data_IF_753335536961
#
_entry.id   IF_753335536961
#
_cell.length_a   1.000
_cell.length_b   1.000
_cell.length_c   1.000
_cell.angle_alpha   90.00
_cell.angle_beta   90.00
_cell.angle_gamma   90.00
#
_symmetry.space_group_name_H-M   'P 1'
#
loop_
_entity.id
_entity.type
_entity.pdbx_description
1 polymer ?
#
# COMPACT_ATOMS: atom_id res chain seq x y z
N UNK A 1 2.13 -47.10 -0.26
CA UNK A 1 0.60 -46.38 -0.35
C UNK A 1 0.09 -45.49 1.01
N UNK A 2 0.89 -44.13 1.22
CA UNK A 2 0.62 -44.06 2.72
C UNK A 2 0.09 -42.26 2.50
N UNK A 3 -1.22 -41.69 2.88
CA UNK A 3 -1.39 -40.44 3.20
C UNK A 3 -1.20 -39.34 2.70
N UNK A 4 -2.15 -38.81 1.59
CA UNK A 4 -2.41 -37.70 1.09
C UNK A 4 -3.86 -36.93 2.35
N UNK A 5 -3.33 -37.23 3.57
CA UNK A 5 -4.08 -36.08 4.78
C UNK A 5 -3.55 -35.10 5.08
N UNK A 6 -4.36 -34.03 4.95
CA UNK A 6 -4.22 -32.55 5.35
C UNK A 6 -3.54 -31.52 4.29
N UNK A 7 -4.19 -30.30 3.88
CA UNK A 7 -5.68 -30.11 3.90
C UNK A 7 -6.06 -28.81 2.83
N UNK A 8 -7.08 -29.31 1.93
CA UNK A 8 -7.49 -28.77 0.79
C UNK A 8 -8.14 -27.55 1.06
N UNK A 9 -8.85 -28.12 2.56
CA UNK A 9 -10.12 -27.17 2.76
C UNK A 9 -9.93 -25.57 3.70
N UNK A 10 -8.60 -25.85 3.98
CA UNK A 10 -7.81 -24.63 4.90
C UNK A 10 -7.17 -23.59 3.56
N UNK A 11 -6.55 -24.22 2.68
CA UNK A 11 -6.70 -23.47 1.33
C UNK A 11 -7.50 -22.82 0.93
N UNK A 12 -8.59 -23.49 0.47
CA UNK A 12 -9.84 -22.61 -0.36
C UNK A 12 -10.21 -21.92 0.55
N UNK A 13 -10.51 -22.26 1.80
CA UNK A 13 -11.02 -21.27 3.18
C UNK A 13 -10.35 -19.66 2.96
N UNK A 14 -9.01 -19.80 2.63
CA UNK A 14 -7.54 -19.14 2.94
C UNK A 14 -8.09 -17.82 1.67
N UNK A 15 -8.49 -18.48 0.60
CA UNK A 15 -8.26 -17.96 -0.61
C UNK A 15 -9.63 -16.96 -0.80
N UNK A 16 -10.57 -17.64 -0.42
CA UNK A 16 -11.92 -16.89 -0.19
C UNK A 16 -11.98 -16.01 1.36
N UNK A 17 -11.69 -15.82 1.97
CA UNK A 17 -10.95 -14.96 2.60
C UNK A 17 -10.77 -13.89 1.84
N UNK A 18 -9.71 -14.02 1.36
CA UNK A 18 -8.32 -12.82 0.61
C UNK A 18 -9.17 -12.44 -0.38
N UNK A 19 -10.22 -12.85 -1.04
CA UNK A 19 -10.83 -12.82 -1.93
C UNK A 19 -11.84 -11.61 -1.79
N UNK A 20 -12.53 -12.13 -0.13
CA UNK A 20 -13.67 -10.87 0.27
C UNK A 20 -12.85 -9.50 0.56
N UNK A 21 -11.60 -9.90 1.52
CA UNK A 21 -11.06 -8.24 1.83
C UNK A 21 -10.60 -7.67 0.73
N UNK A 22 -10.51 -8.47 -0.75
CA UNK A 22 -10.13 -7.67 -1.82
C UNK A 22 -10.97 -6.86 -2.50
N UNK A 23 -12.52 -7.58 -2.24
CA UNK A 23 -13.61 -6.82 -2.58
C UNK A 23 -13.77 -5.76 -1.43
N UNK A 24 -13.69 -5.74 -0.50
CA UNK A 24 -14.29 -4.87 0.72
C UNK A 24 -13.10 -3.79 -0.08
N UNK A 25 -12.06 -3.85 0.52
CA UNK A 25 -10.71 -3.03 -0.12
C UNK A 25 -11.47 -1.65 -1.54
N UNK A 26 -11.77 -2.36 -2.80
CA UNK A 26 -12.29 -2.01 -3.84
C UNK A 26 -13.26 -1.30 -3.46
N UNK A 27 -14.41 -1.73 -3.27
CA UNK A 27 -15.65 -1.41 -2.55
C UNK A 27 -15.47 0.53 -1.72
N UNK A 28 -14.93 -0.04 -0.67
CA UNK A 28 -14.24 1.01 0.32
C UNK A 28 -13.51 1.86 -0.22
N UNK A 29 -12.52 1.73 -1.26
CA UNK A 29 -11.81 3.16 -2.22
C UNK A 29 -12.95 3.54 -2.96
N UNK A 30 -13.58 3.09 -3.89
CA UNK A 30 -14.80 3.49 -4.70
C UNK A 30 -15.52 4.44 -4.35
N UNK A 31 -15.89 4.08 -3.04
CA UNK A 31 -16.89 5.00 -1.90
C UNK A 31 -16.27 5.97 -1.39
N UNK A 32 -15.05 6.28 -1.39
CA UNK A 32 -14.01 7.47 -1.47
C UNK A 32 -13.79 8.26 -2.41
N UNK A 33 -13.62 7.37 -3.17
CA UNK A 33 -13.09 8.21 -4.38
C UNK A 33 -14.45 8.96 -4.81
N UNK A 34 -15.90 8.42 -5.10
CA UNK A 34 -17.00 9.24 -4.88
C UNK A 34 -17.30 9.91 -4.09
N UNK A 35 -16.95 10.19 -3.07
CA UNK A 35 -17.71 11.00 -1.93
C UNK A 35 -16.16 12.21 -1.93
N UNK A 36 -15.17 11.97 -2.58
CA UNK A 36 -13.96 13.19 -2.93
C UNK A 36 -14.57 13.52 -3.80
N UNK A 37 -15.18 12.83 -5.05
CA UNK A 37 -15.70 13.98 -6.22
C UNK A 37 -17.03 14.39 -5.87
N UNK A 38 -17.69 14.10 -5.03
CA UNK A 38 -19.27 14.71 -4.94
C UNK A 38 -19.39 15.96 -3.94
N UNK A 39 -18.04 16.06 -2.82
CA UNK A 39 -17.48 16.84 -2.36
C UNK A 39 -16.69 17.82 -3.13
N UNK A 40 -16.25 17.76 -4.13
CA UNK A 40 -15.50 18.35 -4.77
C UNK A 40 -16.08 19.96 -5.38
N UNK A 41 -15.62 20.78 -4.85
CA UNK A 41 -16.28 22.03 -4.86
C UNK A 41 -15.77 22.59 -6.52
N UNK A 42 -16.67 22.74 -7.30
CA UNK A 42 -16.54 23.30 -8.66
C UNK A 42 -16.10 24.68 -9.30
N UNK A 43 -15.38 24.78 -8.20
CA UNK A 43 -14.93 26.48 -8.18
C UNK A 43 -13.19 26.19 -7.63
N UNK A 44 -13.08 25.84 -8.91
CA UNK A 44 -11.20 25.72 -8.79
C UNK A 44 -10.00 27.10 -9.19
N UNK A 45 -11.09 27.79 -8.47
CA UNK A 45 -10.32 29.43 -8.44
C UNK A 45 -9.51 29.03 -7.04
N UNK A 46 -8.72 27.69 -6.15
CA UNK A 46 -7.75 28.07 -5.29
C UNK A 46 -6.79 27.13 -5.84
N UNK A 47 -5.46 27.55 -5.84
CA UNK A 47 -4.40 26.47 -6.08
C UNK A 47 -4.09 25.13 -5.33
N UNK A 48 -4.78 25.35 -4.02
CA UNK A 48 -4.98 23.59 -3.46
C UNK A 48 -6.00 23.38 -4.33
N UNK A 49 -7.37 23.35 -4.58
CA UNK A 49 -8.33 22.20 -5.33
C UNK A 49 -7.59 22.04 -6.50
N UNK A 50 -6.64 22.75 -7.40
CA UNK A 50 -6.12 22.51 -8.70
C UNK A 50 -4.85 21.56 -8.47
N UNK A 51 -4.65 21.61 -7.18
CA UNK A 51 -2.87 20.44 -7.02
C UNK A 51 -3.68 19.03 -6.52
N UNK A 52 -4.99 19.02 -5.42
CA UNK A 52 -5.98 18.24 -5.04
C UNK A 52 -6.59 17.33 -6.39
N UNK A 53 -6.82 18.08 -7.02
CA UNK A 53 -7.40 17.67 -8.23
C UNK A 53 -6.33 17.06 -9.48
N UNK A 54 -4.97 17.32 -9.79
CA UNK A 54 -4.28 16.76 -10.23
C UNK A 54 -3.48 15.72 -9.54
N UNK A 55 -3.39 15.79 -8.06
CA UNK A 55 -3.01 14.27 -7.70
C UNK A 55 -4.16 13.29 -7.66
N UNK A 56 -5.40 13.98 -7.51
CA UNK A 56 -5.82 12.79 -7.77
C UNK A 56 -6.11 11.98 -9.35
N UNK A 57 -6.01 12.74 -10.08
CA UNK A 57 -5.70 12.22 -11.72
C UNK A 57 -4.58 11.28 -11.55
N UNK A 58 -3.08 11.80 -10.49
CA UNK A 58 -2.32 10.77 -10.63
C UNK A 58 -2.49 9.32 -10.16
N UNK A 59 -3.16 9.30 -8.80
CA UNK A 59 -3.05 8.23 -8.67
C UNK A 59 -4.28 7.65 -9.22
N UNK A 60 -4.94 7.50 -10.14
CA UNK A 60 -5.59 6.55 -11.06
C UNK A 60 -4.40 6.30 -12.14
N UNK A 61 -3.60 6.59 -12.18
CA UNK A 61 -2.25 6.04 -13.15
C UNK A 61 -1.64 4.98 -12.51
N UNK A 62 -1.39 5.21 -11.10
CA UNK A 62 -0.89 4.47 -10.45
C UNK A 62 -1.62 2.26 -11.37
N UNK A 63 -2.73 2.11 -10.65
CA UNK A 63 -3.39 0.88 -10.74
C UNK A 63 -3.07 0.85 -12.91
N UNK A 64 -3.58 1.83 -13.47
CA UNK A 64 -3.55 1.67 -15.01
C UNK A 64 -1.94 1.31 -15.68
N UNK A 65 -0.79 1.52 -14.95
CA UNK A 65 0.79 0.96 -15.01
C UNK A 65 0.69 0.04 -14.52
N UNK A 66 -0.13 -0.72 -13.04
CA UNK A 66 0.04 -2.16 -12.44
C UNK A 66 -0.60 -2.99 -14.11
N UNK A 67 -1.63 -2.88 -14.48
CA UNK A 67 -2.43 -3.57 -15.68
C UNK A 67 -1.52 -3.35 -16.96
N UNK A 68 -0.23 -2.70 -17.26
CA UNK A 68 0.59 -3.07 -18.24
C UNK A 68 2.26 -3.50 -17.72
N UNK A 69 1.92 -4.17 -16.56
CA UNK A 69 2.95 -5.01 -16.28
C UNK A 69 3.57 -5.51 -17.26
N UNK A 70 5.24 -5.65 -17.41
CA UNK A 70 6.00 -6.46 -18.64
C UNK A 70 5.62 -7.85 -18.14
N UNK A 71 5.51 -8.89 -19.19
CA UNK A 71 6.15 -10.28 -18.82
C UNK A 71 7.45 -10.70 -18.07
N UNK A 72 7.47 -12.00 -17.28
CA UNK A 72 8.84 -12.15 -16.75
C UNK A 72 9.75 -12.64 -17.57
N UNK A 73 10.94 -12.31 -17.37
CA UNK A 73 12.32 -12.24 -17.86
C UNK A 73 12.97 -11.26 -18.92
N UNK A 74 11.74 -10.18 -18.96
CA UNK A 74 12.42 -8.65 -19.33
C UNK A 74 12.87 -7.71 -18.66
N UNK A 75 14.27 -7.31 -19.06
CA UNK A 75 15.29 -6.40 -18.30
C UNK A 75 14.24 -5.00 -18.22
N UNK A 76 13.07 -4.36 -18.66
CA UNK A 76 12.03 -3.78 -18.85
C UNK A 76 11.36 -3.87 -17.86
N UNK A 77 10.56 -5.05 -17.41
CA UNK A 77 10.20 -5.17 -15.84
C UNK A 77 11.15 -4.69 -14.70
N UNK A 78 12.31 -4.72 -14.64
CA UNK A 78 13.10 -3.82 -13.25
C UNK A 78 12.86 -2.63 -13.63
N UNK A 79 13.06 -1.65 -15.02
CA UNK A 79 13.08 -0.49 -15.07
C UNK A 79 11.23 -0.28 -14.95
N UNK A 80 10.51 -0.61 -14.94
CA UNK A 80 8.87 -0.79 -14.85
C UNK A 80 8.76 -0.94 -13.18
N UNK A 81 9.44 -1.86 -12.44
CA UNK A 81 9.02 -1.92 -11.40
C UNK A 81 9.67 -0.35 -10.19
N UNK A 82 10.83 -0.48 -10.43
CA UNK A 82 11.76 1.06 -10.36
C UNK A 82 10.95 2.39 -10.37
N UNK A 83 10.49 2.03 -11.46
CA UNK A 83 9.20 3.44 -11.72
C UNK A 83 8.14 3.48 -11.10
N UNK A 84 7.12 2.47 -11.47
CA UNK A 84 6.39 2.35 -10.46
C UNK A 84 6.25 2.65 -8.74
N UNK A 85 7.14 2.08 -8.41
CA UNK A 85 7.69 2.06 -7.18
C UNK A 85 7.68 3.82 -6.47
N UNK A 86 8.93 4.08 -7.16
CA UNK A 86 9.38 5.57 -6.88
C UNK A 86 8.14 6.23 -7.07
N UNK A 87 7.14 6.58 -8.24
CA UNK A 87 6.02 7.44 -8.41
C UNK A 87 4.67 6.95 -7.47
N UNK A 88 4.87 5.53 -7.19
CA UNK A 88 3.97 5.10 -5.59
C UNK A 88 4.23 6.05 -4.77
N UNK A 89 5.51 5.71 -3.96
CA UNK A 89 6.25 7.10 -3.25
C UNK A 89 5.91 8.67 -3.35
N UNK A 90 6.34 8.86 -4.20
CA UNK A 90 5.66 10.10 -4.91
C UNK A 90 4.42 10.31 -4.46
N UNK A 91 3.67 9.70 -5.26
CA UNK A 91 1.87 10.35 -4.64
C UNK A 91 1.80 10.09 -3.34
N UNK A 92 2.01 8.93 -2.92
CA UNK A 92 2.15 9.11 -1.00
C UNK A 92 2.48 10.34 -0.22
N UNK A 93 3.29 10.78 -0.39
CA UNK A 93 4.52 12.05 -0.18
C UNK A 93 3.43 13.02 -0.41
N UNK A 94 3.56 13.62 -1.59
CA UNK A 94 2.10 14.35 -2.08
C UNK A 94 1.06 14.63 -1.68
N UNK A 95 0.37 13.44 -1.56
CA UNK A 95 -1.16 13.47 -0.94
C UNK A 95 -0.54 13.64 0.39
N UNK A 96 0.01 13.19 1.58
CA UNK A 96 0.05 13.65 3.10
C UNK A 96 0.39 15.16 3.16
N UNK A 97 1.19 15.54 2.45
CA UNK A 97 1.56 17.19 1.65
C UNK A 97 0.10 18.19 1.57
N UNK A 98 -0.56 17.35 0.58
CA UNK A 98 -1.73 17.79 0.18
C UNK A 98 -2.80 17.74 1.39
N UNK A 99 -3.23 16.89 2.52
CA UNK A 99 -3.55 16.59 3.33
C UNK A 99 -3.75 18.08 4.35
N UNK A 100 -2.03 18.58 4.60
CA UNK A 100 -1.95 19.05 5.74
C UNK A 100 -1.81 20.70 4.91
N UNK A 101 -1.54 20.90 3.49
CA UNK A 101 -2.15 22.78 2.69
C UNK A 101 -3.83 22.85 3.00
N UNK A 102 -4.53 21.54 2.50
CA UNK A 102 -5.65 22.13 2.72
C UNK A 102 -5.95 22.14 4.39
N UNK A 103 -5.85 21.55 5.38
CA UNK A 103 -6.27 21.84 6.64
C UNK A 103 -5.47 23.65 7.39
N UNK A 104 -4.71 23.49 6.51
CA UNK A 104 -3.92 24.57 6.88
C UNK A 104 -4.84 26.00 6.19
N UNK A 105 -5.31 25.75 5.14
CA UNK A 105 -6.02 26.82 4.35
C UNK A 105 -8.13 26.48 4.97
N UNK A 106 -8.22 25.41 5.57
CA UNK A 106 -9.41 25.74 6.35
C UNK A 106 -9.54 26.13 7.34
N UNK A 107 -8.42 26.05 8.28
CA UNK A 107 -8.00 27.08 9.42
C UNK A 107 -8.39 28.35 9.24
N UNK A 108 -7.31 28.74 8.15
CA UNK A 108 -7.76 30.68 7.88
C UNK A 108 -8.75 30.42 7.42
N UNK A 109 -9.58 29.89 6.39
CA UNK A 109 -11.30 30.21 6.40
C UNK A 109 -12.10 30.37 7.04
N UNK A 110 -12.10 29.47 7.78
CA UNK A 110 -13.13 28.96 8.83
C UNK A 110 -12.60 29.50 10.56
N UNK A 111 -11.73 29.73 10.83
CA UNK A 111 -11.25 30.42 12.40
C UNK A 111 -11.51 29.21 12.80
N UNK A 112 -11.49 28.12 12.54
CA UNK A 112 -12.22 26.64 13.93
C UNK A 112 -10.76 26.15 13.79
N UNK A 113 -10.23 25.45 14.81
CA UNK A 113 -9.12 24.57 15.02
C UNK A 113 -9.65 23.12 14.21
N UNK A 114 -8.29 23.16 13.65
CA UNK A 114 -7.95 21.83 12.48
C UNK A 114 -7.14 21.08 13.41
N UNK A 115 -7.13 21.25 14.80
CA UNK A 115 -5.42 20.35 15.78
C UNK A 115 -5.77 19.46 15.46
N UNK A 116 -7.38 18.75 15.80
CA UNK A 116 -7.58 17.56 16.11
C UNK A 116 -7.74 16.94 15.32
N UNK A 117 -7.84 17.46 13.64
CA UNK A 117 -7.74 16.38 12.50
C UNK A 117 -6.60 16.31 12.29
N UNK A 118 -5.47 17.35 12.39
CA UNK A 118 -4.19 17.15 12.03
C UNK A 118 -3.42 16.12 13.17
N UNK A 119 -4.41 16.21 14.55
CA UNK A 119 -3.25 15.00 15.12
C UNK A 119 -3.93 13.50 15.13
N UNK A 120 -5.05 13.41 14.48
CA UNK A 120 -5.68 12.21 13.87
C UNK A 120 -5.46 11.85 12.68
N UNK A 121 -4.92 12.57 11.86
CA UNK A 121 -4.29 11.98 11.00
C UNK A 121 -2.42 11.77 10.80
N UNK A 122 -1.84 12.83 12.00
CA UNK A 122 -0.93 12.35 12.23
C UNK A 122 -0.14 11.15 12.65
N UNK A 123 -1.29 10.84 13.35
CA UNK A 123 -1.04 9.29 14.68
C UNK A 123 -1.90 8.18 13.37
N UNK A 124 -2.65 8.36 12.73
CA UNK A 124 -3.00 7.31 11.64
C UNK A 124 -1.53 7.09 10.91
N UNK A 125 -1.01 8.06 10.09
CA UNK A 125 0.30 8.12 9.14
C UNK A 125 1.39 6.94 9.95
N UNK A 126 1.65 7.55 11.23
CA UNK A 126 2.44 7.31 12.71
C UNK A 126 2.29 5.24 12.94
N UNK A 127 0.81 5.51 12.58
CA UNK A 127 0.68 3.65 12.62
C UNK A 127 1.16 2.83 11.45
N UNK A 128 0.49 3.79 10.25
CA UNK A 128 0.81 2.88 9.00
C UNK A 128 2.26 2.57 9.28
N UNK A 129 2.95 4.04 9.55
CA UNK A 129 4.71 3.54 9.32
C UNK A 129 5.31 2.85 10.20
N UNK A 130 4.95 2.68 11.74
CA UNK A 130 4.89 1.14 12.34
C UNK A 130 4.70 0.45 11.55
N UNK A 131 3.28 0.05 10.94
CA UNK A 131 2.70 -1.77 10.74
C UNK A 131 3.73 -1.90 9.57
N UNK A 132 4.66 -0.81 8.43
CA UNK A 132 5.06 -1.21 7.59
C UNK A 132 6.74 -1.31 8.17
N UNK A 133 7.26 -0.68 8.92
CA UNK A 133 8.43 -1.26 9.56
C UNK A 133 8.73 -2.44 10.41
N UNK A 134 7.79 -3.08 10.65
CA UNK A 134 7.24 -4.29 11.63
C UNK A 134 7.48 -4.93 10.56
N UNK A 135 6.10 -5.19 9.79
CA UNK A 135 6.54 -6.52 8.49
C UNK A 135 7.73 -6.53 7.69
N UNK A 136 8.37 -5.27 7.08
CA UNK A 136 10.00 -5.14 6.56
C UNK A 136 10.82 -5.91 7.40
N UNK A 137 10.88 -5.97 8.91
CA UNK A 137 11.89 -6.42 9.55
C UNK A 137 11.13 -7.87 9.81
N UNK A 138 10.01 -8.53 9.98
CA UNK A 138 9.44 -9.79 10.25
C UNK A 138 10.05 -10.63 8.91
N UNK A 139 9.98 -10.11 7.75
CA UNK A 139 10.46 -10.86 6.60
C UNK A 139 11.88 -10.86 6.17
N UNK A 140 12.73 -9.60 7.02
CA UNK A 140 14.11 -10.20 7.22
C UNK A 140 14.37 -11.91 8.26
N UNK A 141 13.72 -11.20 9.81
CA UNK A 141 14.19 -12.37 10.63
C UNK A 141 13.38 -13.95 10.03
N UNK A 142 12.32 -14.00 9.93
CA UNK A 142 11.63 -15.55 9.05
C UNK A 142 12.53 -16.09 8.24
N UNK A 143 13.32 -15.33 7.19
CA UNK A 143 14.19 -15.48 6.25
C UNK A 143 15.64 -16.13 6.95
N UNK A 144 16.03 -15.24 7.84
CA UNK A 144 16.97 -15.93 8.67
C UNK A 144 16.81 -16.85 9.37
N UNK A 145 15.90 -17.22 10.08
CA UNK A 145 15.35 -18.46 11.04
C UNK A 145 15.16 -19.73 10.03
N UNK A 146 14.95 -19.33 8.33
CA UNK A 146 14.61 -20.84 7.62
C UNK A 146 15.89 -21.00 6.97
N UNK A 147 17.00 -20.27 6.70
CA UNK A 147 18.14 -20.26 6.10
C UNK A 147 19.28 -20.86 7.18
N UNK A 148 18.76 -20.39 8.75
CA UNK A 148 19.94 -21.53 9.28
C UNK A 148 19.75 -22.05 10.35
N UNK A 149 18.20 -22.95 9.65
CA UNK A 149 17.97 -24.24 9.92
C UNK A 149 18.17 -25.50 8.61
N UNK A 150 18.55 -25.00 7.73
CA UNK A 150 18.90 -25.48 6.22
C UNK A 150 20.08 -26.06 6.43
N UNK A 151 20.96 -24.67 7.12
CA UNK A 151 23.08 -25.20 7.15
C UNK A 151 23.33 -26.05 8.34
N UNK A 152 22.32 -26.05 9.06
CA UNK A 152 23.35 -27.31 10.22
C UNK A 152 23.17 -28.30 10.03
N UNK A 153 22.27 -29.47 9.30
CA UNK A 153 21.85 -30.60 9.19
C UNK A 153 22.28 -30.68 7.98
N UNK A 154 22.02 -30.35 6.78
CA UNK A 154 22.60 -30.65 5.37
C UNK A 154 24.58 -30.72 5.55
N UNK A 155 25.03 -29.75 6.06
CA UNK A 155 26.42 -30.40 5.80
C UNK A 155 26.95 -31.38 6.88
N UNK A 156 26.52 -31.45 8.17
CA UNK A 156 26.73 -33.03 8.42
C UNK A 156 26.57 -34.12 8.50
N UNK A 157 25.38 -33.87 7.44
CA UNK A 157 24.81 -35.37 6.40
C UNK A 157 26.17 -35.17 5.22
N UNK A 158 26.71 -34.49 4.62
CA UNK A 158 27.48 -34.40 3.41
C UNK A 158 28.60 -34.50 3.67
N UNK A 159 29.05 -34.38 5.44
CA UNK A 159 30.59 -34.51 5.38
C UNK A 159 30.65 -36.07 5.99
N UNK A 160 29.55 -36.77 6.37
CA UNK A 160 29.49 -38.11 7.06
C UNK A 160 29.50 -39.45 5.74
N UNK A 161 29.45 -39.04 4.67
CA UNK A 161 29.52 -39.76 3.39
C UNK A 161 31.01 -39.86 2.88
#
# INVERSE_FOLDING_TARGET
>A
MAASLYPSTSASGEKHKLSQLKIIAILMTTAAAVLSLMNFENSFNNTHQRIGLALYALIWIQPLTAFSRPPRGNEMRSIWYFVHWFFGIGICVLGIANIYVGLHVYHQRSSRSVSLWSVLFTVEISIIAFIFLFQDRWDYMVKEGVDEQVTPTSYMTYVSK
#
